data_IF_487239943455
#
_entry.id   IF_487239943455
#
_cell.length_a   1.000
_cell.length_b   1.000
_cell.length_c   1.000
_cell.angle_alpha   90.00
_cell.angle_beta   90.00
_cell.angle_gamma   90.00
#
_symmetry.space_group_name_H-M   'P 1'
#
loop_
_entity.id
_entity.type
_entity.pdbx_description
1 polymer ?
#
# COMPACT_ATOMS: atom_id res chain seq x y z
N UNK A 1 -16.52 8.45 -12.53
CA UNK A 1 -16.03 6.90 -12.23
C UNK A 1 -17.84 6.13 -12.47
N UNK A 2 -18.73 6.00 -12.31
CA UNK A 2 -19.63 5.03 -11.83
C UNK A 2 -19.87 4.50 -13.40
N UNK A 3 -20.20 5.55 -14.09
CA UNK A 3 -20.77 5.86 -15.64
C UNK A 3 -19.38 4.72 -16.24
N UNK A 4 -18.64 4.19 -16.01
CA UNK A 4 -17.59 3.06 -16.56
C UNK A 4 -18.12 1.54 -16.24
N UNK A 5 -19.11 1.42 -14.80
CA UNK A 5 -18.62 0.25 -14.39
C UNK A 5 -20.28 -0.82 -15.56
N UNK A 6 -19.68 -2.11 -15.67
CA UNK A 6 -20.20 -2.87 -15.80
C UNK A 6 -21.79 -2.60 -15.14
N UNK A 7 -23.01 -3.00 -15.73
CA UNK A 7 -24.17 -3.15 -14.81
C UNK A 7 -24.15 -4.55 -13.81
N UNK A 8 -24.10 -5.58 -15.16
CA UNK A 8 -23.90 -6.99 -14.62
C UNK A 8 -22.65 -7.55 -14.96
N UNK A 9 -21.70 -9.01 -15.11
CA UNK A 9 -21.60 -10.16 -15.42
C UNK A 9 -19.98 -9.70 -15.12
N UNK A 10 -18.75 -9.97 -16.13
CA UNK A 10 -17.76 -10.14 -16.04
C UNK A 10 -17.14 -8.53 -15.26
N UNK A 11 -15.93 -8.34 -14.21
CA UNK A 11 -15.73 -6.39 -14.36
C UNK A 11 -16.67 -5.72 -13.60
N UNK A 12 -17.93 -6.55 -13.10
CA UNK A 12 -18.55 -6.01 -11.97
C UNK A 12 -18.71 -6.01 -10.68
N UNK A 13 -18.38 -4.66 -10.45
CA UNK A 13 -17.84 -4.10 -8.99
C UNK A 13 -18.82 -4.61 -7.98
N UNK A 14 -18.26 -5.08 -7.13
CA UNK A 14 -19.10 -5.82 -5.80
C UNK A 14 -19.34 -4.43 -4.73
N UNK A 15 -18.49 -3.98 -4.08
CA UNK A 15 -18.22 -2.64 -3.54
C UNK A 15 -18.33 -1.56 -3.95
N UNK A 16 -19.26 -0.63 -3.16
CA UNK A 16 -19.11 0.68 -4.14
C UNK A 16 -17.53 1.34 -3.26
N UNK A 17 -17.24 2.79 -3.96
CA UNK A 17 -16.21 3.59 -4.23
C UNK A 17 -16.54 4.03 -2.16
N UNK A 18 -15.13 4.25 -1.79
CA UNK A 18 -14.87 4.15 -0.35
C UNK A 18 -14.34 2.91 0.40
N UNK A 19 -14.35 2.36 -0.33
CA UNK A 19 -13.57 0.93 0.68
C UNK A 19 -12.09 0.84 0.57
N UNK A 20 -10.79 -0.07 1.37
CA UNK A 20 -9.52 -0.14 1.18
C UNK A 20 -9.22 -0.75 0.18
N UNK A 21 -9.92 -1.46 -0.39
CA UNK A 21 -9.75 -2.30 -1.57
C UNK A 21 -11.15 -2.18 -2.44
N UNK A 22 -11.04 -2.77 -3.63
CA UNK A 22 -12.55 -2.84 -4.37
C UNK A 22 -12.03 -4.22 -4.83
N UNK A 23 -13.35 -4.72 -5.17
CA UNK A 23 -13.47 -6.26 -6.09
C UNK A 23 -14.69 -6.34 -7.11
N UNK A 24 -13.75 -7.30 -8.64
CA UNK A 24 -14.85 -7.00 -9.37
C UNK A 24 -15.02 -8.57 -9.31
N UNK A 25 -16.00 -8.96 -10.15
CA UNK A 25 -16.82 -10.17 -10.28
C UNK A 25 -15.48 -10.49 -11.39
N UNK A 26 -15.21 -11.66 -11.31
CA UNK A 26 -14.41 -12.35 -12.38
C UNK A 26 -14.96 -14.13 -12.24
N UNK A 27 -15.47 -14.47 -13.37
CA UNK A 27 -15.90 -15.95 -13.49
C UNK A 27 -16.28 -16.35 -12.46
N UNK A 28 -17.25 -15.81 -11.46
CA UNK A 28 -17.52 -16.66 -10.29
C UNK A 28 -17.06 -16.30 -9.15
N UNK A 29 -15.87 -15.99 -9.15
CA UNK A 29 -15.27 -14.93 -7.75
C UNK A 29 -15.16 -13.58 -7.80
N UNK A 30 -14.65 -13.34 -6.74
CA UNK A 30 -14.03 -11.65 -6.56
C UNK A 30 -12.75 -11.17 -6.82
N UNK A 31 -12.19 -10.33 -7.55
CA UNK A 31 -10.94 -10.17 -7.82
C UNK A 31 -10.72 -9.13 -7.53
N UNK A 32 -10.09 -9.40 -6.21
CA UNK A 32 -9.66 -8.17 -5.44
C UNK A 32 -8.70 -6.91 -5.82
N UNK A 33 -8.65 -5.53 -5.98
CA UNK A 33 -7.52 -4.63 -6.44
C UNK A 33 -7.39 -3.45 -5.26
N UNK A 34 -6.03 -3.03 -5.04
CA UNK A 34 -5.95 -2.51 -4.23
C UNK A 34 -4.95 -1.77 -4.98
N UNK A 35 -3.90 -0.25 -4.57
CA UNK A 35 -3.24 0.89 -5.60
C UNK A 35 -2.94 1.44 -4.07
N UNK A 36 -1.46 1.41 -3.29
CA UNK A 36 -1.16 2.58 -2.43
C UNK A 36 0.12 2.58 -2.61
N UNK A 37 0.61 3.81 -1.94
CA UNK A 37 1.87 4.41 -1.92
C UNK A 37 2.13 4.49 -0.33
N UNK A 38 3.41 5.22 -0.17
CA UNK A 38 4.36 4.70 0.86
C UNK A 38 3.97 6.16 1.61
N UNK A 39 3.73 7.11 0.66
CA UNK A 39 3.79 8.54 0.72
C UNK A 39 4.56 9.05 1.70
N UNK A 40 4.51 10.12 2.76
CA UNK A 40 5.24 11.24 3.27
C UNK A 40 6.73 10.35 3.96
N UNK A 41 6.61 9.43 4.59
CA UNK A 41 7.49 8.23 4.89
C UNK A 41 8.75 8.45 4.24
N UNK A 42 8.52 8.04 2.54
CA UNK A 42 9.32 8.35 1.93
C UNK A 42 10.83 9.58 1.86
N UNK A 43 10.37 10.52 2.28
CA UNK A 43 11.18 12.06 2.79
C UNK A 43 11.77 11.39 4.61
N UNK A 44 11.48 10.81 5.01
CA UNK A 44 12.14 9.75 6.19
C UNK A 44 13.07 9.20 5.79
N UNK A 45 12.54 8.33 4.74
CA UNK A 45 13.75 7.29 4.51
C UNK A 45 15.00 8.28 3.43
N UNK A 46 14.48 8.79 2.85
CA UNK A 46 15.32 9.61 2.13
C UNK A 46 16.34 10.55 3.32
N UNK A 47 15.84 11.10 3.93
CA UNK A 47 16.81 12.00 4.96
C UNK A 47 17.36 11.33 5.96
N UNK A 48 17.36 9.71 6.17
CA UNK A 48 18.33 8.83 6.53
C UNK A 48 19.08 8.43 5.79
N UNK A 49 19.24 8.52 4.33
CA UNK A 49 19.99 7.67 3.80
C UNK A 49 19.38 6.09 3.84
N UNK A 50 18.66 5.59 4.23
CA UNK A 50 18.01 4.38 4.47
C UNK A 50 16.37 3.71 3.69
N UNK A 51 16.72 3.12 2.98
CA UNK A 51 15.94 2.60 1.76
C UNK A 51 15.35 0.82 2.21
N UNK A 52 16.14 0.01 2.53
CA UNK A 52 16.17 -1.17 2.57
C UNK A 52 14.57 -1.87 3.64
N UNK A 53 13.79 -1.27 4.37
CA UNK A 53 12.55 -1.00 4.86
C UNK A 53 11.28 -0.84 4.29
N UNK A 54 11.60 0.57 3.05
CA UNK A 54 10.29 1.24 2.61
C UNK A 54 9.37 0.63 1.60
N UNK A 55 9.82 -0.50 1.25
CA UNK A 55 8.96 -1.46 0.50
C UNK A 55 8.51 -2.39 1.40
N UNK A 56 9.12 -2.72 2.16
CA UNK A 56 8.38 -3.70 3.53
C UNK A 56 6.62 -2.90 3.65
N UNK A 57 6.97 -1.83 4.18
CA UNK A 57 5.72 -0.48 4.10
C UNK A 57 4.90 -0.26 2.55
N UNK A 58 5.33 -0.41 1.73
CA UNK A 58 4.95 -0.53 0.34
C UNK A 58 3.80 -1.47 0.49
N UNK A 59 4.32 -2.96 0.48
CA UNK A 59 3.60 -4.14 0.37
C UNK A 59 2.56 -4.56 1.32
N UNK A 60 2.87 -3.69 2.72
CA UNK A 60 1.67 -4.26 4.21
C UNK A 60 0.94 -2.90 3.63
N UNK A 61 1.10 -1.67 2.78
CA UNK A 61 -0.17 -1.11 2.82
C UNK A 61 -1.37 -1.87 1.36
N UNK A 62 -0.71 -2.02 0.57
CA UNK A 62 -1.54 -2.89 -0.77
C UNK A 62 -2.41 -3.69 0.36
N UNK A 63 -1.50 -5.24 1.24
CA UNK A 63 -2.15 -6.34 1.36
C UNK A 63 -3.01 -5.91 2.49
N UNK A 64 -2.64 -4.99 3.39
CA UNK A 64 -3.65 -5.05 4.60
C UNK A 64 -5.13 -4.86 4.01
N UNK A 65 -5.27 -3.46 2.99
CA UNK A 65 -6.25 -3.34 2.57
C UNK A 65 -7.37 -4.04 2.03
N UNK A 66 -6.49 -5.31 1.24
CA UNK A 66 -7.42 -6.25 0.68
C UNK A 66 -8.06 -7.15 1.61
N UNK A 67 -6.92 -7.21 2.93
CA UNK A 67 -7.46 -8.27 3.81
C UNK A 67 -9.13 -7.49 4.42
N UNK A 68 -8.94 -6.16 4.57
CA UNK A 68 -9.97 -5.41 5.18
C UNK A 68 -11.21 -5.97 4.57
N UNK A 69 -11.28 -6.51 3.17
CA UNK A 69 -12.48 -6.90 2.38
C UNK A 69 -12.63 -8.35 2.25
N UNK A 70 -12.10 -9.11 3.29
CA UNK A 70 -11.66 -10.63 3.36
C UNK A 70 -11.05 -11.53 1.74
N UNK A 71 -10.33 -10.50 1.36
CA UNK A 71 -9.58 -11.02 -0.06
C UNK A 71 -8.32 -11.72 0.45
N UNK A 72 -7.55 -12.70 -0.12
CA UNK A 72 -6.71 -13.35 0.23
C UNK A 72 -5.56 -12.72 -0.93
N UNK A 73 -4.81 -12.15 -0.20
CA UNK A 73 -3.54 -11.20 -1.57
C UNK A 73 -2.79 -12.58 -2.47
N UNK A 74 -2.67 -12.42 -3.20
CA UNK A 74 -1.62 -13.13 -4.34
C UNK A 74 -0.41 -12.81 -4.98
N UNK A 75 -0.60 -11.08 -5.79
CA UNK A 75 0.81 -11.14 -6.32
C UNK A 75 0.63 -9.41 -6.40
N UNK A 76 1.51 -8.58 -6.03
CA UNK A 76 1.80 -7.61 -6.47
C UNK A 76 2.63 -6.96 -7.67
N UNK A 77 2.49 -5.29 -8.09
CA UNK A 77 3.20 -4.65 -8.89
C UNK A 77 3.93 -3.81 -8.29
N UNK A 78 5.05 -3.47 -8.49
CA UNK A 78 5.60 -2.16 -8.32
C UNK A 78 5.93 -0.77 -9.10
N UNK A 79 5.70 0.34 -8.78
CA UNK A 79 5.95 1.67 -9.49
C UNK A 79 7.12 2.49 -8.70
N UNK A 80 8.29 2.81 -9.69
CA UNK A 80 9.29 3.45 -8.27
C UNK A 80 9.42 4.08 -9.20
N UNK A 81 8.98 5.79 -8.80
CA UNK A 81 9.40 6.94 -9.68
C UNK A 81 10.77 7.69 -8.83
N UNK A 82 11.71 8.01 -9.72
CA UNK A 82 12.90 8.73 -9.12
C UNK A 82 13.30 9.39 -9.79
N UNK A 83 13.83 11.12 -9.08
CA UNK A 83 14.44 12.35 -9.77
C UNK A 83 15.67 12.00 -10.49
N UNK A 84 16.55 10.87 -9.83
CA UNK A 84 17.61 10.26 -10.40
C UNK A 84 18.27 8.96 -10.06
N UNK A 85 18.12 8.19 -10.93
CA UNK A 85 19.05 7.18 -10.95
C UNK A 85 19.98 6.53 -10.12
N UNK A 86 19.87 5.71 -8.47
CA UNK A 86 20.45 5.45 -8.18
C UNK A 86 20.29 4.04 -7.51
N UNK A 87 21.73 3.06 -8.19
CA UNK A 87 21.13 1.67 -8.30
C UNK A 87 21.36 1.19 -6.93
N UNK A 88 21.71 1.77 -5.62
CA UNK A 88 22.40 1.38 -4.58
C UNK A 88 21.25 1.54 -3.48
N UNK A 89 20.14 2.85 -3.76
CA UNK A 89 19.34 3.12 -3.55
C UNK A 89 17.94 1.90 -4.09
N UNK A 90 17.71 1.59 -5.24
CA UNK A 90 16.99 0.79 -6.09
C UNK A 90 16.92 -0.46 -5.37
N UNK A 91 18.29 -1.05 -5.01
CA UNK A 91 18.42 -2.33 -5.03
C UNK A 91 18.39 -2.35 -3.39
N UNK A 92 17.93 -1.39 -2.28
CA UNK A 92 17.74 -1.44 -1.13
C UNK A 92 15.99 -1.65 -1.24
N UNK A 93 15.52 -0.80 -2.28
CA UNK A 93 14.21 -0.61 -1.94
C UNK A 93 13.66 -2.26 -2.28
N UNK A 94 14.01 -2.89 -3.40
CA UNK A 94 14.16 -3.92 -3.71
C UNK A 94 13.98 -4.85 -2.56
N UNK A 95 15.32 -4.74 -2.01
CA UNK A 95 15.37 -5.81 -0.52
C UNK A 95 14.06 -5.67 0.18
N UNK A 96 13.46 -4.79 0.65
CA UNK A 96 12.69 -3.91 1.52
C UNK A 96 11.23 -4.45 0.72
N UNK A 97 11.12 -4.70 -0.44
CA UNK A 97 10.14 -5.24 -1.34
C UNK A 97 10.04 -6.38 -1.29
N UNK A 98 10.92 -7.34 -1.63
CA UNK A 98 10.85 -9.13 -1.54
C UNK A 98 10.46 -8.92 0.24
N UNK A 99 10.95 -8.56 1.03
CA UNK A 99 10.88 -8.83 2.40
C UNK A 99 9.47 -8.47 2.43
N UNK A 100 8.80 -7.51 2.05
CA UNK A 100 7.43 -7.13 2.68
C UNK A 100 6.58 -8.70 1.78
N UNK A 101 6.92 -9.15 0.29
CA UNK A 101 6.11 -9.62 -0.28
C UNK A 101 6.35 -11.41 0.55
N UNK A 102 7.62 -11.71 0.81
CA UNK A 102 7.84 -13.23 1.44
C UNK A 102 7.13 -13.21 3.25
N UNK A 103 6.91 -11.87 3.48
CA UNK A 103 6.18 -11.56 4.86
C UNK A 103 4.48 -11.78 4.35
N UNK A 104 4.00 -11.75 3.94
CA UNK A 104 2.84 -11.42 3.40
C UNK A 104 2.52 -12.60 2.42
N UNK A 105 3.60 -13.67 2.26
CA UNK A 105 3.48 -14.95 1.05
C UNK A 105 2.44 -14.60 -0.36
N UNK A 106 3.28 -13.08 -0.70
CA UNK A 106 2.65 -13.25 -2.28
C UNK A 106 3.98 -12.99 -3.41
N UNK A 107 3.87 -13.06 -4.59
CA UNK A 107 4.69 -12.62 -5.37
C UNK A 107 4.66 -11.14 -5.66
N UNK A 108 5.57 -10.34 -6.31
CA UNK A 108 5.88 -9.47 -6.94
C UNK A 108 5.88 -9.57 -8.75
N UNK A 109 4.97 -9.49 -8.90
CA UNK A 109 4.97 -10.13 -10.39
C UNK A 109 5.43 -9.19 -11.41
N UNK A 110 5.92 -8.18 -11.29
CA UNK A 110 6.48 -7.35 -12.50
C UNK A 110 6.69 -6.35 -11.44
N UNK A 111 7.12 -4.84 -12.37
CA UNK A 111 6.96 -3.86 -11.53
C UNK A 111 7.66 -2.66 -12.96
N UNK A 112 7.73 -1.08 -12.92
CA UNK A 112 7.87 -0.31 -13.46
C UNK A 112 9.03 0.82 -12.59
N UNK A 113 10.10 1.24 -13.13
CA UNK A 113 11.25 2.16 -12.80
C UNK A 113 10.98 3.70 -13.63
N UNK A 114 10.60 5.00 -13.53
CA UNK A 114 10.68 5.92 -14.42
C UNK A 114 11.51 6.90 -13.79
N UNK A 115 12.58 7.34 -14.70
CA UNK A 115 13.18 8.66 -14.54
C UNK A 115 12.42 10.18 -14.30
N UNK A 116 12.14 10.88 -13.66
CA UNK A 116 11.02 11.29 -13.87
C UNK A 116 11.68 12.98 -13.24
N UNK A 117 12.47 13.71 -13.20
CA UNK A 117 13.75 14.68 -12.86
C UNK A 117 12.86 15.98 -12.38
N UNK A 118 11.61 16.47 -13.63
CA UNK A 118 11.53 17.26 -13.42
C UNK A 118 9.79 17.44 -12.59
N UNK A 119 9.30 15.99 -12.18
CA UNK A 119 8.16 15.76 -11.97
C UNK A 119 8.33 14.95 -10.45
N UNK A 120 9.27 14.46 -9.93
CA UNK A 120 9.83 13.80 -9.06
C UNK A 120 10.41 14.12 -7.98
N UNK A 121 10.35 14.19 -7.15
CA UNK A 121 11.67 15.54 -5.83
C UNK A 121 12.04 13.42 -5.08
N UNK A 122 13.67 13.47 -5.20
CA UNK A 122 13.95 11.93 -4.76
C UNK A 122 13.09 11.22 -5.18
N UNK A 123 12.02 10.44 -4.68
CA UNK A 123 11.16 9.28 -5.09
C UNK A 123 10.21 9.29 -4.44
N UNK A 124 9.43 8.11 -4.83
CA UNK A 124 7.94 7.95 -4.82
C UNK A 124 8.01 6.72 -5.40
N UNK A 125 7.43 5.70 -4.02
CA UNK A 125 6.69 4.09 -4.61
C UNK A 125 5.80 4.48 -4.13
N UNK A 126 4.93 3.30 -5.20
CA UNK A 126 3.76 2.80 -5.32
C UNK A 126 3.58 1.36 -5.57
N UNK A 127 2.29 0.60 -4.93
CA UNK A 127 2.24 -0.54 -5.00
C UNK A 127 0.47 -0.92 -5.40
N UNK A 128 0.45 -1.88 -6.43
CA UNK A 128 -0.41 -2.33 -6.51
C UNK A 128 -0.71 -3.55 -6.37
N UNK A 129 -1.83 -4.36 -6.17
CA UNK A 129 -2.02 -5.98 -4.98
C UNK A 129 -3.12 -6.53 -6.15
N UNK A 130 -3.25 -7.74 -6.11
CA UNK A 130 -4.30 -8.34 -6.36
C UNK A 130 -4.16 -9.13 -5.74
N UNK A 131 -5.73 -9.70 -5.18
CA UNK A 131 -6.14 -10.82 -4.23
C UNK A 131 -7.52 -11.61 -4.58
N UNK A 132 -8.30 -12.61 -3.76
CA UNK A 132 -8.68 -13.78 -4.29
C UNK A 132 -9.83 -13.42 -3.62
N UNK A 133 -10.87 -13.33 -3.75
CA UNK A 133 -11.82 -13.55 -2.52
C UNK A 133 -13.45 -14.38 -3.35
N UNK A 134 -13.86 -15.12 -1.92
CA UNK A 134 -15.49 -15.93 -2.63
C UNK A 134 -16.49 -14.43 -2.64
N UNK A 135 -16.83 -14.18 -3.28
CA UNK A 135 -18.47 -13.24 -3.60
C UNK A 135 -19.04 -13.11 -2.49
N UNK A 136 -19.68 -14.45 -1.85
CA UNK A 136 -20.56 -14.64 -0.65
C UNK A 136 -19.55 -14.68 0.74
N UNK A 137 -18.21 -14.41 0.61
CA UNK A 137 -17.47 -14.07 1.76
C UNK A 137 -16.61 -12.49 1.73
N UNK A 138 -17.16 -11.85 0.85
CA UNK A 138 -16.99 -9.92 1.00
C UNK A 138 -17.28 -9.44 2.22
N UNK A 139 -16.34 -8.86 2.75
CA UNK A 139 -16.42 -7.82 4.02
C UNK A 139 -17.01 -6.52 4.12
N UNK A 140 -17.88 -6.06 4.05
CA UNK A 140 -18.26 -4.48 3.49
C UNK A 140 -19.01 -4.15 5.02
N UNK A 141 -19.18 -4.85 5.90
CA UNK A 141 -19.36 -3.85 7.31
C UNK A 141 -20.64 -4.32 7.76
N UNK A 142 -21.50 -4.61 6.50
CA UNK A 142 -23.11 -3.84 7.18
C UNK A 142 -23.53 -5.00 7.49
N UNK A 143 -22.74 -6.17 8.53
CA UNK A 143 -23.39 -7.31 9.39
C UNK A 143 -22.97 -6.59 10.84
N UNK A 144 -22.35 -5.76 11.21
CA UNK A 144 -21.84 -5.00 12.35
C UNK A 144 -23.38 -4.48 12.77
N UNK A 145 -23.25 -5.21 14.34
CA UNK A 145 -24.20 -4.75 15.37
C UNK A 145 -23.56 -3.93 16.89
N UNK A 146 -24.79 -3.40 17.47
CA UNK A 146 -24.51 -2.98 18.89
C UNK A 146 -24.30 -4.37 19.61
N UNK A 147 -23.12 -4.49 20.35
CA UNK A 147 -22.76 -5.77 21.53
C UNK A 147 -21.70 -6.52 20.56
N UNK A 148 -21.16 -6.36 19.26
CA UNK A 148 -20.14 -6.58 18.49
C UNK A 148 -18.82 -5.76 19.57
N UNK A 149 -17.77 -6.95 19.59
CA UNK A 149 -16.56 -6.92 20.15
C UNK A 149 -15.63 -5.99 19.05
N UNK A 150 -14.72 -5.18 18.92
CA UNK A 150 -13.79 -4.66 18.71
C UNK A 150 -12.44 -5.01 19.09
N UNK A 151 -11.34 -5.44 18.17
CA UNK A 151 -10.28 -6.20 18.39
C UNK A 151 -9.18 -5.52 17.97
N UNK A 152 -8.58 -4.88 18.48
CA UNK A 152 -7.34 -3.84 17.90
C UNK A 152 -5.81 -5.07 18.15
N UNK A 153 -5.14 -5.32 16.69
CA UNK A 153 -3.88 -5.48 16.24
C UNK A 153 -3.15 -5.03 16.37
N UNK A 154 -1.59 -5.14 17.93
CA UNK A 154 -0.85 -3.76 17.69
C UNK A 154 0.10 -3.61 16.86
N UNK A 155 -0.13 -2.14 16.40
CA UNK A 155 1.23 -1.95 15.35
C UNK A 155 2.28 -1.89 15.84
N UNK A 156 3.08 -1.64 14.63
CA UNK A 156 5.21 -1.50 15.31
C UNK A 156 5.45 -0.25 15.16
N UNK A 157 4.42 1.26 15.27
CA UNK A 157 4.45 2.25 15.42
C UNK A 157 3.44 2.85 14.62
N UNK A 158 3.96 4.30 14.08
CA UNK A 158 3.17 5.04 13.20
C UNK A 158 2.62 4.36 11.83
N UNK A 159 3.36 3.50 10.97
CA UNK A 159 3.32 2.63 9.79
C UNK A 159 3.84 3.91 8.56
N UNK A 160 2.82 4.11 7.82
CA UNK A 160 3.15 5.33 6.87
C UNK A 160 2.07 6.25 6.57
N UNK A 161 1.84 6.33 7.55
CA UNK A 161 0.50 7.83 8.13
C UNK A 161 1.06 8.41 9.40
N UNK A 162 0.45 10.37 8.78
CA UNK A 162 0.54 10.57 9.83
C UNK A 162 2.41 11.60 9.79
N UNK A 163 3.40 10.99 8.76
CA UNK A 163 4.31 11.58 8.92
C UNK A 163 4.97 13.02 8.37
N UNK A 164 3.77 13.38 7.75
CA UNK A 164 4.15 15.21 7.95
C UNK A 164 3.23 15.83 8.91
N UNK A 165 2.37 15.17 9.58
CA UNK A 165 2.58 15.99 11.11
C UNK A 165 3.96 15.62 11.96
N UNK A 166 4.26 14.68 12.17
CA UNK A 166 5.57 13.65 12.61
C UNK A 166 7.37 14.41 12.22
N UNK A 167 7.05 15.16 11.03
CA UNK A 167 8.25 15.97 10.30
C UNK A 167 8.35 17.47 11.26
N UNK A 168 6.88 17.55 10.73
CA UNK A 168 6.59 19.63 10.95
C UNK A 168 6.99 19.30 12.67
N UNK A 169 6.49 18.97 13.15
CA UNK A 169 6.90 18.42 15.14
C UNK A 169 7.81 18.59 15.16
N UNK A 170 8.45 17.52 14.56
CA UNK A 170 9.90 16.96 14.82
C UNK A 170 11.30 18.12 14.85
N UNK A 171 11.17 18.26 13.29
CA UNK A 171 12.44 19.17 12.95
C UNK A 171 11.63 20.29 12.12
N UNK A 172 10.64 21.26 12.15
CA UNK A 172 10.25 21.86 12.47
C UNK A 172 9.86 22.82 13.51
N UNK A 173 9.31 22.64 14.29
CA UNK A 173 8.78 23.53 15.64
C UNK A 173 10.02 22.91 16.39
N UNK A 174 9.79 22.17 16.61
CA UNK A 174 10.87 21.63 18.15
C UNK A 174 12.62 21.40 17.64
N UNK A 175 13.00 21.35 15.75
CA UNK A 175 14.66 21.76 15.24
C UNK A 175 15.19 20.75 16.10
N UNK A 176 14.33 19.30 16.37
CA UNK A 176 15.02 18.16 16.32
C UNK A 176 15.81 17.37 15.17
N UNK A 177 16.96 17.02 15.25
CA UNK A 177 17.68 16.20 13.86
C UNK A 177 17.15 15.09 13.96
N UNK A 178 17.70 13.77 13.03
CA UNK A 178 17.18 12.93 12.34
C UNK A 178 18.05 12.12 12.66
N UNK A 179 19.03 12.34 13.48
CA UNK A 179 20.40 11.82 14.24
C UNK A 179 19.99 11.14 15.90
N UNK A 180 19.03 12.70 16.21
CA UNK A 180 18.33 12.90 17.44
C UNK A 180 18.04 11.48 18.54
N UNK A 181 18.66 10.95 19.46
CA UNK A 181 18.26 10.01 20.13
C UNK A 181 17.62 10.31 21.38
#
# INVERSE_FOLDING_TARGET
MQKTWPRAGLGRLVLPIGYFANVIEVDGFGLALCTDGVGSKTIIADMMGKYDTIGIDCVAMNVNDMICVGATPLSLVDYIAVEKTDAAMLDAVAEGLCKGAELAQISISGGETAQLKDVVKHFDLVGMAVGKVDLDKVIDGRAVREGDAVIGVKSSGIHSNGLSLARKTFFAEHRYGIEHK
#
